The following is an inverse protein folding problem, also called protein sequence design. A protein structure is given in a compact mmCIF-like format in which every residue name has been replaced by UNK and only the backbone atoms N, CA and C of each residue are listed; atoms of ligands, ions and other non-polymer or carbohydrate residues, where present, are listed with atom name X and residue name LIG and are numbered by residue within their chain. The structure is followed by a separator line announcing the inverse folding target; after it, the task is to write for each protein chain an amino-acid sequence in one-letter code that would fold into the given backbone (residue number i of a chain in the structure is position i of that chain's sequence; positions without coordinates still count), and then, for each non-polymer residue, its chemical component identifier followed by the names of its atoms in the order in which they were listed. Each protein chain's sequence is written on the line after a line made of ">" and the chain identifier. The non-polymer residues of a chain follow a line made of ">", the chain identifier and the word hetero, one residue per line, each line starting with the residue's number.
data_IF_896045250595
#
_entry.id   IF_896045250595
#
_cell.length_a   1.000
_cell.length_b   1.000
_cell.length_c   1.000
_cell.angle_alpha   90.00
_cell.angle_beta   90.00
_cell.angle_gamma   90.00
#
_symmetry.space_group_name_H-M   'P 1'
#
loop_
_entity.id
_entity.type
_entity.pdbx_description
1 polymer ?
#
# COMPACT_ATOMS: atom_id res chain seq x y z
N UNK A 1 -21.97 -9.32 8.55
CA UNK A 1 -20.45 -8.60 8.05
C UNK A 1 -21.22 -7.76 6.87
N UNK A 2 -21.92 -7.95 5.68
CA UNK A 2 -21.73 -7.18 4.64
C UNK A 2 -22.72 -6.05 5.05
N UNK A 3 -23.47 -5.89 5.12
CA UNK A 3 -24.90 -5.32 5.33
C UNK A 3 -24.37 -4.42 6.25
N UNK A 4 -23.53 -4.70 7.76
CA UNK A 4 -23.46 -4.10 8.99
C UNK A 4 -22.37 -2.87 8.51
N UNK A 5 -21.38 -3.29 7.79
CA UNK A 5 -20.06 -2.34 7.06
C UNK A 5 -20.74 -2.00 6.15
N UNK A 6 -21.33 -1.81 5.10
CA UNK A 6 -22.24 -1.16 3.92
C UNK A 6 -23.80 -0.21 4.96
N UNK A 7 -24.34 -0.60 6.03
CA UNK A 7 -25.04 0.51 6.40
C UNK A 7 -24.25 1.21 7.27
N UNK A 8 -23.08 0.86 7.83
CA UNK A 8 -22.36 1.98 8.71
C UNK A 8 -21.62 3.04 7.74
N UNK A 9 -20.92 2.40 6.57
CA UNK A 9 -20.35 3.49 5.73
C UNK A 9 -21.58 4.06 4.76
N UNK A 10 -22.72 3.64 4.40
CA UNK A 10 -23.65 4.32 3.35
C UNK A 10 -24.63 4.94 4.00
N UNK A 11 -24.47 4.66 5.86
CA UNK A 11 -25.86 5.72 6.43
C UNK A 11 -25.12 5.75 7.73
N UNK A 12 -24.57 5.52 8.15
CA UNK A 12 -24.16 5.84 9.60
C UNK A 12 -23.39 7.17 9.82
N UNK A 13 -21.98 6.81 8.86
CA UNK A 13 -20.75 7.52 9.05
C UNK A 13 -21.28 9.03 8.09
N UNK A 14 -21.28 9.93 8.63
CA UNK A 14 -21.30 11.22 8.05
C UNK A 14 -20.45 12.06 7.91
N UNK A 15 -18.93 12.05 8.48
CA UNK A 15 -18.05 12.70 8.43
C UNK A 15 -16.83 12.14 9.06
N UNK A 16 -15.67 12.48 9.00
CA UNK A 16 -14.05 11.56 9.46
C UNK A 16 -14.33 12.21 10.92
N UNK A 17 -14.97 12.91 11.63
CA UNK A 17 -14.88 13.56 12.91
C UNK A 17 -15.95 12.29 13.90
N UNK A 18 -16.15 11.28 13.10
CA UNK A 18 -17.34 10.47 14.10
C UNK A 18 -16.59 9.50 14.47
N UNK A 19 -15.27 9.40 14.29
CA UNK A 19 -14.52 8.06 14.93
C UNK A 19 -14.00 8.32 15.83
N UNK A 20 -14.04 7.14 16.63
CA UNK A 20 -12.89 7.26 18.32
C UNK A 20 -11.45 7.41 18.36
N UNK A 21 -10.87 6.91 16.94
CA UNK A 21 -9.55 6.56 17.01
C UNK A 21 -9.34 7.44 15.80
N UNK A 22 -7.26 7.48 16.01
CA UNK A 22 -7.11 8.53 14.90
C UNK A 22 -6.15 7.53 14.08
N UNK A 23 -6.93 6.32 13.91
CA UNK A 23 -7.27 5.16 12.69
C UNK A 23 -7.08 6.31 11.06
N UNK A 24 -8.38 6.95 11.06
CA UNK A 24 -8.42 7.41 9.94
C UNK A 24 -8.05 9.18 9.73
N UNK A 25 -6.87 9.34 10.94
CA UNK A 25 -6.67 10.74 10.81
C UNK A 25 -5.14 11.30 10.52
N UNK A 26 -4.86 11.68 9.23
CA UNK A 26 -3.39 12.09 8.62
C UNK A 26 -3.92 13.34 7.68
N UNK A 27 -4.57 14.13 7.00
CA UNK A 27 -4.06 15.17 6.54
C UNK A 27 -3.16 16.43 7.08
N UNK A 28 -2.57 16.34 7.95
CA UNK A 28 -2.00 16.74 8.42
C UNK A 28 -0.18 17.49 7.70
N UNK A 29 -0.10 16.36 7.09
CA UNK A 29 1.76 16.24 6.21
C UNK A 29 1.31 16.03 4.79
N UNK A 30 0.48 16.66 4.20
CA UNK A 30 0.38 16.07 2.50
C UNK A 30 0.82 17.02 2.13
N UNK A 31 1.93 16.68 0.48
CA UNK A 31 2.27 17.50 0.25
C UNK A 31 1.67 18.57 -0.98
N UNK A 32 2.51 19.55 -1.43
CA UNK A 32 1.69 20.89 -1.90
C UNK A 32 1.30 20.52 -3.01
N UNK A 33 1.80 19.71 -4.15
CA UNK A 33 1.02 19.22 -5.38
C UNK A 33 -0.19 18.37 -5.40
N UNK A 34 -0.18 17.22 -4.07
CA UNK A 34 -1.71 16.73 -4.09
C UNK A 34 -2.86 17.86 -3.22
N UNK A 35 -1.99 18.23 -2.41
CA UNK A 35 -3.27 19.19 -1.52
C UNK A 35 -3.76 20.82 -3.14
N UNK A 36 -2.95 21.07 -3.69
CA UNK A 36 -3.18 21.33 -4.92
C UNK A 36 -4.14 20.82 -5.82
N UNK A 37 -4.36 19.30 -6.36
CA UNK A 37 -5.14 18.79 -6.88
C UNK A 37 -6.53 18.57 -6.02
N UNK A 38 -6.19 18.11 -4.61
CA UNK A 38 -7.28 17.97 -4.04
C UNK A 38 -8.53 19.26 -3.86
N UNK A 39 -7.40 20.25 -4.20
CA UNK A 39 -8.38 21.51 -3.82
C UNK A 39 -9.79 21.77 -5.44
N UNK A 40 -8.95 20.84 -6.10
CA UNK A 40 -9.93 20.91 -7.68
C UNK A 40 -11.21 19.69 -7.68
N UNK A 41 -11.09 18.89 -6.55
CA UNK A 41 -11.85 17.91 -5.99
C UNK A 41 -13.33 18.44 -5.53
N UNK A 42 -14.04 17.92 -6.15
CA UNK A 42 -15.69 18.67 -6.27
C UNK A 42 -16.36 18.03 -4.34
N UNK A 43 -16.86 18.81 -3.78
CA UNK A 43 -16.64 19.17 -2.51
C UNK A 43 -17.45 17.70 -2.24
N UNK A 44 -18.54 17.66 -3.05
CA UNK A 44 -19.57 16.61 -2.17
C UNK A 44 -18.81 15.03 -2.51
N UNK A 45 -17.65 14.75 -3.46
CA UNK A 45 -16.84 13.84 -3.36
C UNK A 45 -16.30 13.85 -2.09
N UNK A 46 -15.27 14.76 -1.80
CA UNK A 46 -14.43 15.17 -0.70
C UNK A 46 -14.85 15.04 0.91
N UNK A 47 -16.44 15.51 0.76
CA UNK A 47 -16.98 15.10 2.09
C UNK A 47 -17.49 14.39 2.89
N UNK A 48 -17.44 12.79 1.86
CA UNK A 48 -17.77 11.76 2.14
C UNK A 48 -17.00 10.71 2.09
N UNK A 49 -15.36 11.11 2.55
CA UNK A 49 -14.46 10.58 2.62
C UNK A 49 -14.13 10.02 3.89
N UNK A 50 -13.70 8.74 4.13
CA UNK A 50 -13.21 7.90 5.49
C UNK A 50 -12.15 7.42 5.25
N UNK A 51 -10.89 7.73 4.29
CA UNK A 51 -9.94 6.64 4.73
C UNK A 51 -8.63 7.66 5.49
N UNK A 52 -7.54 7.14 5.64
CA UNK A 52 -6.58 7.14 6.27
C UNK A 52 -5.45 7.95 5.95
N UNK A 53 -5.86 8.56 4.76
CA UNK A 53 -4.75 9.80 3.94
C UNK A 53 -5.00 9.32 2.06
N UNK A 54 -4.20 10.07 1.75
CA UNK A 54 -4.20 10.01 0.60
C UNK A 54 -3.14 8.59 0.38
N UNK A 55 -3.64 7.39 -0.65
CA UNK A 55 -2.74 6.58 -1.34
C UNK A 55 -2.00 7.04 -2.57
N UNK A 56 -1.56 7.44 -2.81
CA UNK A 56 -0.28 7.79 -4.29
C UNK A 56 1.03 7.41 -4.66
N UNK A 57 1.08 6.17 -5.38
CA UNK A 57 2.51 6.06 -4.91
C UNK A 57 3.72 6.49 -6.34
N UNK A 58 5.01 6.41 -6.39
CA UNK A 58 5.31 7.06 -7.81
C UNK A 58 5.23 6.83 -8.80
N UNK A 59 5.78 7.52 -9.86
CA UNK A 59 5.61 7.37 -11.17
C UNK A 59 4.03 7.25 -12.05
N UNK A 60 3.10 7.68 -11.68
CA UNK A 60 1.77 7.45 -12.12
C UNK A 60 1.31 7.82 -13.51
N UNK A 61 2.17 8.85 -13.99
CA UNK A 61 2.11 9.39 -15.93
C UNK A 61 1.52 8.30 -16.15
N UNK A 62 0.15 8.12 -16.88
CA UNK A 62 0.00 6.59 -17.92
C UNK A 62 -0.57 5.29 -17.10
N UNK A 63 -0.42 5.15 -16.07
CA UNK A 63 -0.75 4.50 -15.59
C UNK A 63 -2.47 3.68 -15.42
N UNK A 64 -3.05 2.47 -15.36
CA UNK A 64 -4.03 2.27 -15.52
C UNK A 64 -4.17 1.60 -13.84
N UNK A 65 -4.83 2.19 -12.98
CA UNK A 65 -5.44 1.88 -11.77
C UNK A 65 -6.27 1.77 -11.05
N UNK A 66 -6.53 0.48 -10.02
CA UNK A 66 -7.79 -0.18 -9.32
C UNK A 66 -7.57 0.31 -8.23
N UNK A 67 -8.66 1.10 -8.00
CA UNK A 67 -8.82 1.35 -6.29
C UNK A 67 -9.87 0.60 -5.71
N UNK A 68 -9.68 -0.39 -4.48
CA UNK A 68 -10.22 -0.97 -4.03
C UNK A 68 -10.92 -0.49 -2.65
N UNK A 69 -12.41 -0.19 -2.42
CA UNK A 69 -13.10 0.61 -1.36
C UNK A 69 -13.41 1.85 -2.13
N UNK A 70 -13.29 2.31 -3.13
CA UNK A 70 -13.28 3.75 -3.89
C UNK A 70 -14.03 4.90 -3.25
N UNK A 71 -15.33 4.29 -1.83
CA UNK A 71 -16.22 5.27 -1.73
C UNK A 71 -16.60 6.38 -2.53
N UNK A 72 -17.02 7.67 -2.76
CA UNK A 72 -17.40 8.58 -3.48
C UNK A 72 -16.22 8.86 -3.92
N UNK A 73 -15.08 8.58 -4.63
CA UNK A 73 -14.16 8.69 -5.30
C UNK A 73 -13.31 9.23 -5.53
N UNK A 74 -12.66 10.03 -3.76
CA UNK A 74 -11.71 11.31 -3.85
C UNK A 74 -10.49 10.82 -4.19
N UNK A 75 -9.80 9.67 -3.57
CA UNK A 75 -8.59 9.05 -4.37
C UNK A 75 -8.26 8.75 -5.85
N UNK A 76 -9.76 8.12 -5.91
CA UNK A 76 -9.61 7.79 -7.75
C UNK A 76 -9.50 9.14 -8.79
N UNK A 77 -10.14 10.25 -8.23
CA UNK A 77 -10.05 11.66 -8.40
C UNK A 77 -8.37 12.18 -9.04
N UNK A 78 -8.02 12.25 -7.46
CA UNK A 78 -6.85 12.52 -7.13
C UNK A 78 -6.09 11.82 -8.29
N UNK A 79 -5.76 10.69 -8.49
CA UNK A 79 -4.82 9.56 -9.48
C UNK A 79 -5.49 10.06 -10.64
N UNK A 80 -6.43 10.23 -11.04
CA UNK A 80 -7.08 10.93 -12.70
C UNK A 80 -6.23 11.59 -12.62
N UNK A 81 -6.26 12.96 -12.16
CA UNK A 81 -5.13 14.09 -12.74
C UNK A 81 -3.77 13.55 -12.44
N UNK A 82 -3.02 12.61 -11.67
CA UNK A 82 -2.05 12.34 -11.56
C UNK A 82 -1.39 11.04 -13.19
N UNK A 83 -2.07 10.48 -13.40
CA UNK A 83 -2.17 9.21 -14.34
C UNK A 83 -2.46 10.26 -15.64
N UNK A 84 -3.15 10.84 -15.55
CA UNK A 84 -3.43 12.28 -16.65
C UNK A 84 -4.00 11.79 -17.94
N UNK A 85 -4.60 12.21 -19.20
CA UNK A 85 -5.53 11.73 -19.87
C UNK A 85 -5.05 10.10 -20.69
N UNK A 86 -3.91 9.64 -20.51
CA UNK A 86 -3.41 8.41 -21.29
C UNK A 86 -3.78 6.96 -20.44
N UNK A 87 -3.45 7.78 -19.33
CA UNK A 87 -3.73 6.70 -17.72
C UNK A 87 -5.40 6.82 -17.41
N UNK A 88 -5.60 5.54 -16.85
CA UNK A 88 -7.39 5.54 -16.49
C UNK A 88 -6.92 5.37 -14.43
N UNK A 89 -8.30 5.27 -14.16
CA UNK A 89 -8.26 4.53 -12.79
C UNK A 89 -9.98 4.84 -12.18
N UNK A 90 -9.73 2.58 -12.31
CA UNK A 90 -11.02 2.14 -11.65
C UNK A 90 -11.25 2.04 -10.44
N UNK A 91 -12.61 2.95 -10.16
CA UNK A 91 -13.30 2.38 -8.78
C UNK A 91 -13.73 1.39 -8.40
N UNK A 92 -13.72 0.37 -7.55
CA UNK A 92 -15.08 -0.55 -7.05
C UNK A 92 -15.40 0.02 -5.63
N UNK A 93 -16.61 -0.48 -5.60
CA UNK A 93 -17.04 0.08 -4.11
C UNK A 93 -18.37 -0.67 -4.34
N UNK A 94 -18.58 -1.05 -2.87
CA UNK A 94 -20.47 -1.99 -2.39
C UNK A 94 -21.25 -1.48 -2.13
N UNK A 95 -21.19 0.08 -2.26
CA UNK A 95 -22.05 1.04 -1.62
C UNK A 95 -22.88 1.67 -2.39
N UNK A 96 -24.29 1.65 -3.10
CA UNK A 96 -24.75 2.12 -4.16
C UNK A 96 -24.60 3.74 -4.18
N UNK A 97 -25.14 4.23 -2.67
CA UNK A 97 -24.85 5.34 -2.22
C UNK A 97 -23.65 6.42 -2.22
N UNK A 98 -22.71 5.73 -1.85
CA UNK A 98 -21.04 6.46 -2.43
C UNK A 98 -20.81 6.22 -3.88
N UNK A 99 -21.42 5.51 -4.59
CA UNK A 99 -21.11 5.22 -6.20
C UNK A 99 -22.16 6.08 -7.05
N UNK A 100 -23.15 6.73 -6.03
CA UNK A 100 -23.63 7.90 -6.88
C UNK A 100 -22.80 9.06 -6.65
N UNK A 101 -22.80 9.39 -5.78
CA UNK A 101 -21.92 10.73 -6.27
C UNK A 101 -20.94 10.41 -6.66
N UNK A 102 -19.88 9.51 -6.68
CA UNK A 102 -19.03 9.40 -7.64
C UNK A 102 -19.01 9.32 -8.96
N UNK A 103 -20.36 8.76 -9.23
CA UNK A 103 -20.91 8.59 -11.20
C UNK A 103 -20.74 9.94 -11.31
N UNK A 104 -21.89 10.56 -10.58
CA UNK A 104 -22.27 12.25 -11.10
C UNK A 104 -21.61 12.89 -10.94
N UNK A 105 -20.32 13.04 -10.34
CA UNK A 105 -19.14 13.91 -10.53
C UNK A 105 -18.16 13.41 -11.55
N UNK A 106 -18.16 12.54 -12.31
CA UNK A 106 -17.56 12.42 -13.44
C UNK A 106 -17.31 13.13 -14.31
N UNK A 107 -18.29 14.16 -14.80
CA UNK A 107 -17.99 15.02 -15.76
C UNK A 107 -17.44 16.23 -15.56
N UNK A 108 -17.52 16.63 -14.49
CA UNK A 108 -17.18 17.70 -13.37
C UNK A 108 -15.45 17.81 -13.56
N UNK A 109 -14.69 16.06 -13.05
CA UNK A 109 -13.54 16.49 -13.09
C UNK A 109 -12.64 16.19 -13.94
N UNK A 110 -13.62 15.41 -15.25
CA UNK A 110 -13.60 15.90 -16.31
C UNK A 110 -12.99 16.82 -17.14
N UNK A 111 -13.76 17.59 -17.04
CA UNK A 111 -13.51 19.31 -17.13
C UNK A 111 -12.89 19.91 -16.52
N UNK A 112 -12.63 19.77 -14.95
CA UNK A 112 -11.84 20.41 -14.29
C UNK A 112 -10.03 19.93 -14.01
N UNK A 113 -10.04 18.70 -14.67
CA UNK A 113 -8.97 18.44 -15.39
C UNK A 113 -8.33 18.56 -16.75
N UNK A 114 -9.67 19.44 -17.83
CA UNK A 114 -9.06 19.81 -19.24
C UNK A 114 -9.02 18.49 -20.22
N UNK A 115 -9.63 17.05 -19.51
CA UNK A 115 -9.46 15.91 -20.22
C UNK A 115 -11.07 15.87 -21.29
N UNK A 116 -10.68 15.66 -22.99
CA UNK A 116 -11.69 15.40 -23.80
C UNK A 116 -12.15 14.18 -23.35
N UNK A 117 -12.11 13.17 -22.55
CA UNK A 117 -12.89 11.92 -22.20
C UNK A 117 -12.39 11.96 -20.76
N UNK A 118 -13.89 11.30 -19.95
CA UNK A 118 -13.10 10.80 -18.50
C UNK A 118 -12.43 9.70 -18.57
N UNK A 119 -11.34 9.73 -17.83
CA UNK A 119 -10.33 8.50 -17.55
C UNK A 119 -10.52 7.80 -16.20
N UNK A 120 -11.85 8.25 -16.05
CA UNK A 120 -12.16 7.43 -14.63
C UNK A 120 -13.73 6.55 -14.91
N UNK A 121 -14.01 5.27 -14.10
CA UNK A 121 -14.66 4.53 -13.94
C UNK A 121 -15.17 3.64 -13.08
N UNK A 122 -16.12 3.65 -12.52
CA UNK A 122 -16.95 2.95 -11.09
C UNK A 122 -17.87 1.79 -11.04
N UNK A 123 -17.57 0.82 -10.71
CA UNK A 123 -17.53 -0.27 -10.47
C UNK A 123 -18.67 -0.82 -9.34
N UNK A 124 -20.10 -1.54 -9.15
CA UNK A 124 -19.83 -1.91 -7.58
C UNK A 124 -19.76 -3.27 -7.95
N UNK A 125 -19.70 -3.45 -6.57
CA UNK A 125 -19.14 -4.91 -6.27
C UNK A 125 -18.20 -5.41 -4.89
N UNK A 126 -17.87 -5.98 -4.57
CA UNK A 126 -17.28 -6.64 -3.80
C UNK A 126 -15.71 -6.56 -3.19
N UNK A 127 -14.75 -6.66 -3.03
CA UNK A 127 -13.38 -6.24 -3.27
C UNK A 127 -13.20 -8.00 -3.53
N UNK A 128 -13.27 -8.92 -2.42
CA UNK A 128 -13.02 -10.27 -2.56
C UNK A 128 -13.87 -10.83 -3.67
N UNK A 129 -14.70 -10.55 -4.67
CA UNK A 129 -15.39 -10.95 -5.50
C UNK A 129 -15.47 -10.08 -7.36
N UNK A 130 -13.47 -9.64 -7.42
CA UNK A 130 -13.42 -9.15 -8.17
C UNK A 130 -13.73 -9.46 -9.29
N UNK A 131 -13.85 -10.83 -9.71
CA UNK A 131 -14.37 -11.61 -10.43
C UNK A 131 -15.14 -12.27 -11.29
N UNK A 132 -16.53 -11.49 -10.15
CA UNK A 132 -17.78 -11.27 -11.34
C UNK A 132 -17.66 -9.40 -12.05
N UNK A 133 -16.95 -9.24 -11.62
CA UNK A 133 -16.67 -7.90 -12.04
C UNK A 133 -16.26 -8.13 -13.62
N UNK A 134 -16.81 -6.93 -14.48
CA UNK A 134 -15.81 -6.84 -16.09
C UNK A 134 -14.38 -6.63 -16.30
N UNK A 135 -13.51 -7.04 -14.81
CA UNK A 135 -12.40 -7.01 -15.15
C UNK A 135 -11.25 -7.80 -15.65
N UNK A 136 -10.67 -7.51 -16.62
CA UNK A 136 -9.75 -8.65 -17.36
C UNK A 136 -8.48 -8.97 -16.48
N UNK A 137 -7.49 -9.88 -16.69
CA UNK A 137 -6.71 -10.68 -16.59
C UNK A 137 -5.23 -9.79 -16.68
N UNK A 138 -4.43 -9.30 -15.72
CA UNK A 138 -3.10 -8.17 -16.26
C UNK A 138 -3.84 -7.10 -16.76
N UNK A 139 -4.55 -6.50 -16.59
CA UNK A 139 -5.17 -5.03 -16.66
C UNK A 139 -4.98 -4.36 -15.94
N UNK A 140 -4.26 -4.07 -14.42
CA UNK A 140 -3.57 -2.91 -13.97
C UNK A 140 -2.61 -2.79 -13.74
N UNK A 141 -1.76 -2.01 -14.08
CA UNK A 141 -0.13 -1.35 -13.42
C UNK A 141 -0.10 -1.12 -12.15
N UNK A 142 -1.28 -0.79 -11.00
CA UNK A 142 -1.29 -0.07 -9.96
C UNK A 142 -2.89 -0.87 -9.20
N UNK A 143 -2.63 -1.04 -8.27
CA UNK A 143 -4.05 -1.61 -7.52
C UNK A 143 -3.31 -1.11 -6.26
N UNK A 144 -4.42 0.07 -5.44
CA UNK A 144 -4.71 0.83 -4.73
C UNK A 144 -5.63 0.61 -3.50
N UNK A 145 -5.71 0.55 -2.29
CA UNK A 145 -6.52 0.50 -1.58
C UNK A 145 -6.58 1.30 0.42
N UNK A 146 -6.93 1.69 0.82
CA UNK A 146 -6.96 2.12 1.80
C UNK A 146 -7.95 1.99 2.63
N UNK A 147 -7.37 1.54 4.11
CA UNK A 147 -8.47 0.73 5.20
C UNK A 147 -9.29 -0.06 5.13
N UNK A 148 -9.42 -0.92 3.71
CA UNK A 148 -10.89 -1.35 3.79
C UNK A 148 -10.13 -2.71 3.45
N UNK A 149 -9.14 -3.39 3.19
CA UNK A 149 -9.15 -4.87 3.22
C UNK A 149 -9.15 -5.54 4.85
N UNK A 150 -8.73 -4.87 5.68
CA UNK A 150 -9.22 -5.14 7.22
C UNK A 150 -11.23 -5.78 7.80
N UNK A 151 -11.80 -4.84 6.42
CA UNK A 151 -13.33 -5.10 6.04
C UNK A 151 -13.68 -6.44 5.89
N UNK A 152 -12.43 -6.87 5.22
CA UNK A 152 -13.48 -7.76 3.79
C UNK A 152 -13.14 -9.22 4.93
N UNK A 153 -14.60 -10.47 4.80
CA UNK A 153 -14.61 -11.67 5.04
C UNK A 153 -13.45 -12.23 4.51
N UNK A 154 -12.74 -11.92 3.29
CA UNK A 154 -12.32 -13.04 2.68
C UNK A 154 -10.75 -12.08 2.01
N UNK A 155 -9.81 -11.84 2.89
CA UNK A 155 -8.39 -11.21 2.47
C UNK A 155 -7.80 -11.88 1.89
N UNK A 156 -7.54 -13.46 2.02
CA UNK A 156 -7.26 -14.53 1.04
C UNK A 156 -7.51 -13.97 -0.45
N UNK A 157 -8.57 -14.02 -1.05
CA UNK A 157 -9.64 -13.81 -2.16
C UNK A 157 -9.15 -12.32 -2.31
N UNK A 158 -9.13 -11.44 -1.34
CA UNK A 158 -8.93 -10.09 -2.05
C UNK A 158 -7.42 -9.72 -2.57
N UNK A 159 -6.51 -10.63 -1.65
CA UNK A 159 -5.15 -10.58 -2.32
C UNK A 159 -5.30 -11.44 -3.89
N UNK A 160 -5.83 -12.73 -3.75
CA UNK A 160 -5.41 -13.40 -5.13
C UNK A 160 -6.29 -12.65 -6.36
N UNK A 161 -7.27 -12.26 -6.28
CA UNK A 161 -7.86 -11.08 -6.90
C UNK A 161 -6.87 -10.19 -7.48
N UNK A 162 -6.57 -9.12 -6.62
CA UNK A 162 -5.46 -8.08 -6.88
C UNK A 162 -4.34 -8.84 -8.05
N UNK A 163 -3.54 -9.72 -6.99
CA UNK A 163 -2.44 -10.44 -7.84
C UNK A 163 -2.73 -11.03 -9.27
N UNK A 164 -4.00 -11.67 -9.54
CA UNK A 164 -4.38 -11.87 -10.58
C UNK A 164 -4.52 -10.67 -11.73
N UNK A 165 -5.62 -9.52 -11.28
CA UNK A 165 -5.48 -8.16 -12.25
C UNK A 165 -4.32 -7.82 -12.38
N UNK A 166 -3.27 -7.73 -11.48
CA UNK A 166 -1.87 -7.15 -11.92
C UNK A 166 -1.52 -7.49 -12.98
N UNK A 167 -0.85 -6.48 -13.69
CA UNK A 167 0.20 -6.67 -15.33
C UNK A 167 1.31 -7.28 -14.33
N UNK A 168 2.01 -8.21 -15.06
CA UNK A 168 4.04 -8.39 -14.71
C UNK A 168 4.63 -7.56 -14.86
N UNK A 169 5.09 -7.00 -13.30
CA UNK A 169 5.79 -5.73 -12.88
C UNK A 169 4.99 -4.53 -12.14
N UNK A 170 3.52 -5.33 -12.40
CA UNK A 170 3.00 -4.34 -11.44
C UNK A 170 2.60 -4.51 -9.76
N UNK A 171 2.15 -3.15 -9.29
CA UNK A 171 2.02 -2.98 -7.83
C UNK A 171 0.97 -3.01 -7.35
N UNK A 172 0.72 -3.96 -6.21
CA UNK A 172 -0.20 -3.09 -5.22
C UNK A 172 0.27 -2.46 -4.26
N UNK A 173 -0.43 -1.39 -3.73
CA UNK A 173 0.66 -0.23 -3.12
C UNK A 173 -0.76 0.16 -2.40
N UNK A 174 -0.82 -0.24 -0.89
CA UNK A 174 -2.49 0.49 0.10
C UNK A 174 -1.42 0.08 1.38
N UNK A 175 -2.45 0.88 2.36
CA UNK A 175 -2.07 1.03 3.65
C UNK A 175 -3.53 1.20 4.06
N UNK A 176 -2.97 -0.31 5.22
CA UNK A 176 -4.15 -0.68 6.55
C UNK A 176 -3.73 -0.69 7.96
N UNK A 177 -4.54 -1.02 9.06
CA UNK A 177 -3.97 -1.46 10.68
C UNK A 177 -3.71 -2.37 10.74
N UNK A 178 -2.74 -3.00 11.04
CA UNK A 178 -1.83 -3.82 11.87
C UNK A 178 -1.77 -3.75 13.31
N UNK A 179 -1.53 -5.42 13.75
CA UNK A 179 -1.39 -5.83 15.12
C UNK A 179 -0.48 -5.99 15.73
N UNK A 180 0.74 -5.77 16.30
CA UNK A 180 1.97 -6.45 16.68
C UNK A 180 1.73 -8.09 17.49
N UNK A 181 0.64 -8.67 17.39
CA UNK A 181 0.04 -9.74 17.76
C UNK A 181 -1.30 -10.30 17.33
N UNK A 182 -1.73 -11.37 17.22
CA UNK A 182 -3.02 -11.85 17.29
C UNK A 182 -3.87 -11.19 17.81
N UNK A 183 -4.98 -10.41 17.32
CA UNK A 183 -6.55 -10.13 18.22
C UNK A 183 -7.19 -11.01 18.32
N UNK A 184 -7.56 -11.55 19.97
CA UNK A 184 -8.26 -12.62 20.35
C UNK A 184 -9.40 -12.46 19.79
N UNK A 185 -9.75 -13.78 19.49
CA UNK A 185 -11.51 -14.13 19.31
C UNK A 185 -12.63 -13.18 19.51
N UNK A 186 -12.35 -13.44 20.78
CA UNK A 186 -13.63 -12.59 21.94
C UNK A 186 -13.49 -10.99 21.18
N UNK A 187 -12.27 -9.91 21.06
CA UNK A 187 -12.51 -8.87 20.52
C UNK A 187 -12.58 -9.34 19.29
N UNK A 188 -12.79 -9.71 18.31
CA UNK A 188 -12.68 -9.91 16.48
C UNK A 188 -14.47 -9.69 16.51
N UNK A 189 -15.27 -9.72 17.48
CA UNK A 189 -17.05 -10.21 17.34
C UNK A 189 -17.01 -8.81 18.14
N UNK A 190 -16.60 -7.69 18.91
CA UNK A 190 -17.10 -6.94 19.53
C UNK A 190 -17.26 -5.75 18.30
N UNK A 191 -18.43 -5.31 18.43
CA UNK A 191 -18.86 -4.62 16.86
C UNK A 191 -17.99 -3.04 17.21
N UNK A 192 -17.80 -2.35 18.23
CA UNK A 192 -16.67 -1.29 18.64
C UNK A 192 -15.72 -2.00 18.12
N UNK A 193 -14.77 -2.37 18.42
CA UNK A 193 -13.18 -2.34 17.75
C UNK A 193 -13.72 -2.59 16.06
N UNK A 194 -14.72 -3.51 15.77
CA UNK A 194 -14.97 -3.75 14.41
C UNK A 194 -15.12 -2.39 13.54
N UNK A 195 -16.19 -1.58 13.82
CA UNK A 195 -16.25 -0.39 13.28
C UNK A 195 -14.79 0.59 13.41
N UNK A 196 -13.84 0.32 14.22
CA UNK A 196 -12.88 1.55 14.29
C UNK A 196 -11.59 0.49 13.38
N UNK A 197 -11.96 -0.14 12.43
CA UNK A 197 -11.19 -1.43 11.81
C UNK A 197 -9.96 -1.89 12.93
N UNK A 198 -9.94 -2.33 14.08
CA UNK A 198 -9.09 -2.11 14.94
C UNK A 198 -9.00 -4.09 15.42
N UNK A 199 -10.44 -4.46 15.13
CA UNK A 199 -11.21 -5.85 15.36
C UNK A 199 -10.28 -7.10 14.19
N UNK A 200 -10.49 -6.67 13.00
CA UNK A 200 -10.01 -7.25 11.50
C UNK A 200 -8.68 -7.26 11.76
N UNK A 201 -7.83 -6.12 12.18
CA UNK A 201 -6.89 -6.13 11.97
C UNK A 201 -5.63 -7.33 12.22
N UNK A 202 -5.07 -7.56 10.84
CA UNK A 202 -3.95 -8.76 11.02
C UNK A 202 -2.97 -8.75 11.89
N UNK A 203 -2.80 -9.91 12.32
CA UNK A 203 -0.89 -9.68 13.06
C UNK A 203 -0.23 -9.53 11.45
N UNK A 204 0.74 -8.70 11.83
CA UNK A 204 1.76 -8.14 10.61
C UNK A 204 2.25 -9.47 10.31
N UNK A 205 2.85 -10.17 10.43
CA UNK A 205 3.47 -11.58 10.32
C UNK A 205 2.90 -12.70 9.63
N UNK A 206 0.66 -12.92 9.96
CA UNK A 206 0.41 -13.33 9.19
C UNK A 206 -0.44 -12.87 8.28
N UNK A 207 -0.26 -11.43 7.61
CA UNK A 207 -0.17 -10.38 6.84
C UNK A 207 0.69 -10.97 5.78
N UNK A 208 1.92 -11.11 6.00
CA UNK A 208 3.39 -11.29 5.73
C UNK A 208 3.18 -12.20 4.41
N UNK A 209 3.00 -13.69 6.00
CA UNK A 209 2.90 -14.73 4.75
C UNK A 209 1.31 -15.22 4.16
N UNK A 210 0.56 -14.58 4.64
CA UNK A 210 -0.94 -14.46 3.46
C UNK A 210 -0.55 -13.90 2.45
N UNK A 211 0.05 -13.26 1.93
CA UNK A 211 0.81 -12.18 0.81
C UNK A 211 1.44 -13.23 0.27
N UNK A 212 2.52 -13.63 0.66
CA UNK A 212 3.46 -14.76 0.54
C UNK A 212 2.30 -16.09 -0.33
N UNK A 213 1.60 -16.42 0.55
CA UNK A 213 0.64 -17.39 -0.24
C UNK A 213 -0.47 -17.01 -1.43
N UNK A 214 -0.58 -15.92 -1.53
CA UNK A 214 -1.14 -15.57 -2.75
C UNK A 214 -0.20 -14.88 -3.66
N UNK A 215 1.03 -14.97 -3.73
CA UNK A 215 1.76 -14.56 -4.95
C UNK A 215 2.91 -13.68 -5.05
N UNK A 216 2.18 -12.63 -3.92
CA UNK A 216 3.59 -12.04 -3.30
C UNK A 216 4.89 -12.08 -2.70
N UNK A 217 5.53 -12.56 -3.22
CA UNK A 217 6.74 -13.21 -3.02
C UNK A 217 7.86 -12.09 -1.57
N UNK A 218 7.62 -11.01 -2.00
CA UNK A 218 8.35 -10.08 -1.39
C UNK A 218 7.65 -8.68 -0.79
N UNK A 219 6.82 -8.77 -0.21
CA UNK A 219 6.04 -7.64 0.75
C UNK A 219 6.94 -6.31 1.33
N UNK A 220 6.78 -5.50 0.95
CA UNK A 220 8.02 -4.24 1.49
C UNK A 220 7.64 -3.33 2.48
N UNK A 221 7.47 -3.17 3.25
CA UNK A 221 7.19 -1.87 4.02
C UNK A 221 7.61 -0.49 3.83
N UNK A 222 6.85 0.76 3.80
CA UNK A 222 6.65 1.63 2.73
C UNK A 222 6.92 2.50 3.78
N UNK A 223 5.73 2.86 5.07
CA UNK A 223 5.72 3.53 5.90
C UNK A 223 5.12 2.62 7.30
N UNK A 224 4.78 2.91 8.31
CA UNK A 224 4.14 3.17 9.62
C UNK A 224 4.11 4.19 10.59
N UNK A 225 3.19 3.89 11.18
CA UNK A 225 3.06 4.55 12.58
C UNK A 225 2.31 4.38 13.30
N UNK A 226 2.55 3.99 14.99
CA UNK A 226 1.48 3.82 15.46
C UNK A 226 -0.11 4.68 15.56
N UNK A 227 -0.35 3.63 15.85
CA UNK A 227 -2.50 4.50 16.92
C UNK A 227 -2.24 4.76 17.89
N UNK A 228 -3.06 5.61 18.25
CA UNK A 228 -3.57 5.99 19.52
C UNK A 228 -4.56 5.72 19.40
N UNK A 229 -5.05 5.28 20.52
CA UNK A 229 -6.56 5.21 20.94
C UNK A 229 -7.17 6.03 22.42
N UNK A 230 -7.69 6.85 21.61
CA UNK A 230 -7.96 7.94 22.65
C UNK A 230 -9.25 7.80 23.03
N UNK A 231 -9.77 6.57 23.25
CA UNK A 231 -10.80 6.31 24.40
C UNK A 231 -10.62 5.10 25.12
N UNK A 232 -10.39 5.29 26.85
CA UNK A 232 -9.93 4.84 28.20
C UNK A 232 -10.67 3.18 27.99
N UNK A 233 -11.87 3.13 27.47
CA UNK A 233 -12.39 1.66 27.73
C UNK A 233 -12.84 0.85 26.56
N UNK A 234 -11.75 1.17 25.18
CA UNK A 234 -11.28 0.54 23.64
C UNK A 234 -10.17 0.01 24.67
N UNK A 235 -9.19 1.16 25.10
CA UNK A 235 -7.90 0.76 25.45
C UNK A 235 -7.50 -0.46 26.82
N UNK A 236 -8.77 -0.43 27.37
CA UNK A 236 -8.64 -1.44 28.83
C UNK A 236 -9.21 -2.86 27.69
N UNK A 237 -9.71 -2.89 26.92
CA UNK A 237 -10.68 -4.14 26.49
C UNK A 237 -9.42 -4.56 25.44
N UNK A 238 -7.91 -3.53 25.20
CA UNK A 238 -7.27 -4.07 24.04
C UNK A 238 -6.20 -4.98 24.71
N UNK A 239 -5.83 -4.53 25.93
CA UNK A 239 -5.28 -5.33 26.79
C UNK A 239 -3.89 -5.14 26.61
N UNK A 240 -3.40 -4.12 26.11
CA UNK A 240 -1.90 -3.59 25.46
C UNK A 240 -1.57 -4.10 24.03
N UNK A 241 -2.39 -4.71 23.31
CA UNK A 241 -2.02 -4.63 21.88
C UNK A 241 -1.76 -3.59 21.45
N UNK A 242 -1.21 -3.22 20.68
CA UNK A 242 -0.51 -2.09 19.89
C UNK A 242 -1.03 -2.42 18.08
N UNK A 243 -0.99 -1.26 17.87
CA UNK A 243 -1.69 -1.20 16.24
C UNK A 243 -1.01 -0.12 15.71
N UNK A 244 -0.46 -0.02 13.87
CA UNK A 244 -0.02 0.69 13.38
C UNK A 244 -0.88 0.50 12.13
N UNK A 245 -0.57 1.84 11.52
CA UNK A 245 -0.77 2.09 10.15
C UNK A 245 -0.20 2.21 9.74
N UNK A 246 -0.14 1.19 8.14
CA UNK A 246 1.35 0.90 8.15
C UNK A 246 0.97 0.47 6.04
N UNK A 247 1.65 0.66 5.35
CA UNK A 247 1.93 1.22 3.54
C UNK A 247 2.89 -0.11 3.39
N UNK A 248 2.17 -0.61 2.57
CA UNK A 248 2.84 -1.64 1.78
C UNK A 248 2.80 -1.70 0.41
N UNK A 249 3.91 -2.36 0.15
CA UNK A 249 3.63 -2.50 -1.45
C UNK A 249 4.03 -3.87 -2.10
N UNK A 250 3.41 -4.43 -2.56
CA UNK A 250 3.67 -5.92 -3.55
C UNK A 250 3.66 -5.96 -4.81
N UNK A 251 4.87 -6.68 -5.14
CA UNK A 251 5.19 -6.14 -6.65
C UNK A 251 4.83 -7.59 -7.06
N UNK A 252 3.72 -8.09 -8.26
CA UNK A 252 4.03 -9.24 -8.98
C UNK A 252 5.13 -8.93 -10.29
N UNK A 253 5.98 -10.06 -9.75
CA UNK A 253 7.47 -10.17 -10.46
C UNK A 253 7.86 -11.87 -10.07
N UNK A 254 7.51 -12.32 -11.41
CA UNK A 254 7.71 -14.15 -10.90
C UNK A 254 8.83 -14.20 -10.46
N UNK A 255 9.68 -13.64 -10.84
CA UNK A 255 11.18 -14.39 -10.24
C UNK A 255 11.98 -13.73 -9.18
N UNK A 256 11.02 -13.64 -8.09
CA UNK A 256 11.53 -12.93 -6.19
C UNK A 256 11.79 -14.21 -5.59
N UNK A 257 12.62 -13.89 -4.37
CA UNK A 257 13.27 -15.27 -4.02
C UNK A 257 13.00 -14.58 -2.96
N UNK A 258 12.59 -15.35 -1.83
CA UNK A 258 12.28 -15.58 -0.59
C UNK A 258 12.80 -14.91 0.58
N UNK A 259 14.36 -14.71 -0.01
CA UNK A 259 15.57 -14.14 1.08
C UNK A 259 15.90 -13.45 -0.26
N UNK A 260 16.93 -11.99 0.66
CA UNK A 260 17.30 -11.27 -0.52
C UNK A 260 18.61 -12.05 -0.68
N UNK A 261 18.64 -12.29 -1.31
CA UNK A 261 20.17 -13.03 -2.59
C UNK A 261 21.01 -11.67 -3.50
N UNK A 262 22.36 -11.87 -3.00
CA UNK A 262 23.34 -10.99 -4.04
C UNK A 262 23.86 -11.59 -4.82
N UNK A 263 23.75 -10.89 -5.67
CA UNK A 263 24.51 -11.04 -7.16
C UNK A 263 25.78 -9.73 -7.79
N UNK A 264 26.32 -9.33 -6.63
CA UNK A 264 26.87 -7.94 -6.83
C UNK A 264 26.04 -6.94 -7.12
N UNK A 265 24.97 -6.41 -7.09
CA UNK A 265 24.67 -5.61 -8.16
C UNK A 265 24.15 -4.21 -7.59
N UNK A 266 24.27 -3.30 -8.19
CA UNK A 266 23.75 -1.82 -7.75
C UNK A 266 23.32 -1.09 -8.93
N UNK A 267 22.52 -0.22 -8.45
CA UNK A 267 21.61 0.71 -9.29
C UNK A 267 22.00 2.14 -9.25
N UNK A 268 21.86 3.43 -9.81
CA UNK A 268 21.91 4.50 -9.72
C UNK A 268 20.53 5.62 -10.08
N UNK A 269 19.86 5.96 -9.34
CA UNK A 269 18.81 6.90 -9.31
C UNK A 269 18.89 7.97 -10.18
N UNK A 270 18.35 8.09 -11.15
CA UNK A 270 18.46 9.72 -12.41
C UNK A 270 18.00 10.62 -11.23
N UNK A 271 16.69 10.96 -10.73
CA UNK A 271 16.13 11.94 -10.13
C UNK A 271 15.17 12.72 -11.17
N UNK A 272 14.92 11.47 -12.07
CA UNK A 272 13.83 12.14 -12.96
C UNK A 272 12.09 11.55 -13.01
N UNK A 273 12.29 11.14 -11.45
CA UNK A 273 10.65 11.02 -10.85
C UNK A 273 10.37 12.95 -10.40
N UNK A 274 9.23 13.46 -10.92
CA UNK A 274 8.42 13.93 -10.41
C UNK A 274 8.04 14.18 -8.36
N UNK A 275 8.95 14.90 -8.25
CA UNK A 275 8.75 15.18 -6.67
C UNK A 275 9.52 14.82 -5.92
N UNK A 276 10.55 13.55 -6.37
CA UNK A 276 11.67 12.85 -5.98
C UNK A 276 12.47 13.16 -6.60
N UNK A 277 13.23 14.23 -6.38
CA UNK A 277 14.42 14.74 -7.50
C UNK A 277 15.85 14.53 -6.81
N UNK A 278 15.58 14.35 -5.56
CA UNK A 278 16.99 14.22 -4.63
C UNK A 278 17.39 12.50 -4.23
N UNK A 279 15.89 12.06 -3.87
CA UNK A 279 16.03 10.39 -3.67
C UNK A 279 14.81 9.83 -4.04
N UNK A 280 15.06 8.53 -4.09
CA UNK A 280 13.75 7.61 -4.16
C UNK A 280 13.49 6.90 -3.04
N UNK A 281 12.70 6.39 -2.72
CA UNK A 281 12.23 5.69 -1.23
C UNK A 281 11.45 4.40 -1.55
N UNK A 282 12.10 3.20 -1.64
CA UNK A 282 11.59 2.35 -2.52
C UNK A 282 10.33 2.05 -1.22
N UNK A 283 11.09 1.58 -0.36
CA UNK A 283 10.45 0.97 0.80
C UNK A 283 11.67 1.98 2.58
N UNK A 284 11.12 1.17 3.30
CA UNK A 284 11.61 2.07 5.34
C UNK A 284 13.28 1.73 4.94
N UNK A 285 13.79 0.80 4.08
CA UNK A 285 15.06 0.59 3.88
C UNK A 285 16.12 1.03 2.84
N UNK A 286 15.04 0.95 1.76
CA UNK A 286 15.61 1.49 0.68
C UNK A 286 15.48 3.30 0.42
N UNK A 287 16.10 3.99 0.67
CA UNK A 287 16.60 5.51 0.23
C UNK A 287 18.13 5.75 -0.60
N UNK A 288 17.61 5.57 -2.25
CA UNK A 288 18.27 5.62 -3.09
C UNK A 288 18.60 7.29 -3.50
N UNK A 289 19.68 7.90 -2.77
CA UNK A 289 19.75 8.64 -3.85
C UNK A 289 20.14 9.29 -5.10
N UNK A 290 19.97 10.20 -5.60
CA UNK A 290 20.18 10.87 -7.42
C UNK A 290 21.59 10.57 -7.40
N UNK A 291 22.34 9.95 -8.36
CA UNK A 291 23.77 9.89 -8.74
C UNK A 291 24.49 8.89 -7.49
N UNK A 292 24.00 8.62 -6.75
CA UNK A 292 25.03 7.78 -6.06
C UNK A 292 24.56 6.57 -6.80
N UNK A 293 25.92 5.84 -6.41
CA UNK A 293 26.05 4.06 -6.34
C UNK A 293 24.94 3.26 -5.52
N UNK A 294 24.57 2.51 -5.03
CA UNK A 294 23.82 1.88 -4.17
C UNK A 294 23.20 0.41 -4.57
N UNK A 295 24.25 -0.41 -3.71
CA UNK A 295 24.27 -1.40 -3.57
C UNK A 295 23.16 -2.36 -3.37
N UNK A 296 22.60 -2.88 -4.27
CA UNK A 296 20.86 -4.18 -3.90
C UNK A 296 21.16 -5.20 -4.23
N UNK A 297 20.14 -5.83 -3.36
CA UNK A 297 19.91 -6.98 -3.36
C UNK A 297 19.03 -7.93 -4.98
N UNK A 298 19.08 -9.11 -5.48
CA UNK A 298 18.57 -9.53 -6.49
C UNK A 298 16.97 -9.22 -6.42
N UNK A 299 16.16 -9.28 -5.56
CA UNK A 299 15.23 -8.71 -5.60
C UNK A 299 14.69 -6.92 -5.63
N UNK A 300 15.01 -6.54 -4.81
CA UNK A 300 14.99 -4.67 -5.09
C UNK A 300 15.85 -4.72 -6.41
N UNK A 301 16.94 -5.12 -7.24
CA UNK A 301 16.84 -4.90 -8.79
C UNK A 301 16.16 -5.14 -9.46
N UNK A 302 15.58 -6.38 -9.33
CA UNK A 302 14.05 -6.86 -10.18
C UNK A 302 13.14 -5.64 -10.35
N UNK A 303 12.65 -5.57 -8.74
CA UNK A 303 11.65 -4.70 -8.51
C UNK A 303 11.52 -3.43 -8.89
N UNK A 304 13.14 -2.37 -9.36
CA UNK A 304 13.33 -1.64 -9.93
C UNK A 304 13.53 -1.60 -11.24
N UNK A 305 13.86 -2.86 -11.73
CA UNK A 305 14.29 -2.76 -13.65
C UNK A 305 13.43 -3.53 -14.08
N UNK A 306 12.20 -4.36 -13.75
CA UNK A 306 10.88 -4.63 -14.15
C UNK A 306 9.67 -4.50 -14.07
N UNK A 307 9.79 -3.21 -13.50
CA UNK A 307 8.64 -2.52 -13.26
C UNK A 307 8.79 -0.92 -13.92
N UNK A 308 7.89 -0.25 -13.56
CA UNK A 308 7.83 1.46 -14.70
C UNK A 308 8.60 1.88 -13.93
N UNK A 309 9.37 1.75 -12.63
CA UNK A 309 10.58 2.69 -12.50
C UNK A 309 11.71 2.37 -13.21
N UNK A 310 11.80 1.36 -14.19
CA UNK A 310 12.97 1.00 -14.92
C UNK A 310 13.47 1.97 -15.34
N UNK A 311 12.77 3.27 -15.77
CA UNK A 311 13.37 4.47 -17.02
C UNK A 311 14.18 5.30 -15.93
N UNK A 312 13.98 5.33 -14.65
CA UNK A 312 14.52 6.40 -14.05
C UNK A 312 15.88 6.22 -13.42
N UNK A 313 16.23 4.85 -13.63
CA UNK A 313 17.32 3.90 -12.81
C UNK A 313 18.17 3.30 -14.03
N UNK A 314 19.45 3.90 -13.46
CA UNK A 314 20.92 3.19 -14.31
C UNK A 314 21.13 1.62 -13.54
N UNK A 315 21.49 0.80 -14.21
CA UNK A 315 21.69 -0.82 -13.26
C UNK A 315 22.75 -1.52 -13.61
N UNK A 316 23.47 -1.77 -12.84
CA UNK A 316 25.01 -2.63 -12.97
C UNK A 316 24.83 -3.67 -12.41
N UNK A 317 25.94 -4.80 -12.52
CA UNK A 317 25.43 -6.41 -12.40
C UNK A 317 24.62 -6.79 -13.31
N UNK A 318 25.02 -8.39 -13.06
CA UNK A 318 23.92 -9.46 -13.68
C UNK A 318 23.70 -10.32 -12.74
N UNK A 319 22.90 -11.44 -13.11
CA UNK A 319 22.77 -12.59 -12.16
C UNK A 319 23.65 -13.69 -12.18
N UNK A 320 24.66 -13.92 -13.13
CA UNK A 320 25.58 -15.28 -13.37
C UNK A 320 26.35 -15.69 -11.98
N UNK A 321 26.73 -14.87 -11.22
CA UNK A 321 27.43 -15.06 -9.81
C UNK A 321 26.78 -14.98 -8.94
N UNK A 322 26.65 -15.82 -8.32
CA UNK A 322 25.73 -15.88 -6.98
C UNK A 322 27.22 -15.58 -5.56
N UNK A 323 26.62 -14.31 -4.88
CA UNK A 323 27.49 -14.20 -3.24
C UNK A 323 27.15 -14.40 -2.00
N UNK A 324 25.92 -15.46 -2.04
CA UNK A 324 25.37 -15.74 -0.46
C UNK A 324 24.08 -14.59 -0.77
N UNK A 325 23.92 -14.46 0.92
CA UNK A 325 22.84 -13.46 1.51
C UNK A 325 23.47 -12.08 1.19
N UNK A 326 22.38 -11.23 0.51
CA UNK A 326 22.97 -9.40 0.48
C UNK A 326 22.61 -9.50 2.49
N UNK A 327 23.92 -8.61 2.49
CA UNK A 327 24.09 -7.80 4.26
C UNK A 327 23.07 -7.18 4.15
N UNK A 328 22.56 -6.78 5.66
CA UNK A 328 21.64 -5.91 5.95
C UNK A 328 20.12 -6.55 5.55
N UNK A 329 19.80 -7.44 5.38
CA UNK A 329 18.16 -7.85 4.76
C UNK A 329 17.94 -8.71 5.77
N UNK A 330 18.23 -9.11 7.11
CA UNK A 330 17.50 -9.75 8.13
C UNK A 330 17.43 -11.05 8.12
N UNK A 331 18.37 -11.68 7.37
CA UNK A 331 18.73 -13.27 7.31
C UNK A 331 20.40 -13.37 7.16
N UNK A 332 20.42 -14.44 8.73
CA UNK A 332 21.86 -14.86 9.11
C UNK A 332 22.44 -15.64 8.24
N UNK A 333 23.51 -16.31 7.79
CA UNK A 333 23.73 -17.61 7.55
C UNK A 333 23.80 -18.97 8.58
N UNK A 334 23.13 -19.62 8.21
CA UNK A 334 22.81 -20.46 9.40
C UNK A 334 23.89 -21.84 10.34
N UNK A 335 24.65 -21.87 9.15
CA UNK A 335 25.58 -22.71 9.45
C UNK A 335 27.18 -21.62 10.15
N UNK A 336 27.12 -21.70 11.75
CA UNK A 336 28.45 -21.09 12.06
C UNK A 336 29.38 -22.22 11.62
N UNK A 337 30.39 -21.93 10.85
CA UNK A 337 31.79 -22.51 11.03
C UNK A 337 32.61 -22.02 12.16
N UNK A 338 32.12 -21.74 13.48
CA UNK A 338 33.09 -21.56 14.54
C UNK A 338 34.46 -21.39 13.85
N UNK A 339 35.15 -20.09 13.60
CA UNK A 339 36.24 -19.90 14.26
C UNK A 339 36.40 -19.23 14.99
N UNK A 340 36.23 -19.23 16.48
CA UNK A 340 36.73 -19.17 17.71
C UNK A 340 37.88 -19.10 17.66
N UNK A 341 38.71 -17.60 17.50
CA UNK A 341 40.36 -17.44 17.79
C UNK A 341 41.00 -16.45 17.78
N UNK A 342 41.05 -15.48 18.59
CA UNK A 342 41.87 -14.48 19.16
C UNK A 342 41.59 -13.72 20.50
N UNK A 343 41.61 -14.27 21.56
CA UNK A 343 41.35 -13.24 22.95
C UNK A 343 42.31 -11.83 22.72
N UNK A 344 42.22 -10.76 22.90
CA UNK A 344 42.96 -9.96 23.49
C UNK A 344 42.32 -9.22 24.49
N UNK A 345 42.56 -10.22 25.97
CA UNK A 345 42.86 -9.38 26.68
C UNK A 345 43.56 -8.24 27.24
N UNK A 346 43.05 -7.09 26.85
CA UNK A 346 43.67 -5.76 27.82
C UNK A 346 43.13 -5.68 28.87
N UNK A 347 43.52 -5.91 29.99
CA UNK A 347 43.77 -5.76 31.42
C UNK A 347 44.79 -4.57 31.23
N UNK A 348 44.38 -3.39 31.41
CA UNK A 348 45.23 -2.26 31.95
C UNK A 348 44.75 -1.11 32.97
N UNK A 349 44.84 -1.18 33.81
CA UNK A 349 44.78 -0.20 34.86
C UNK A 349 45.18 1.17 34.61
N UNK A 350 44.31 2.44 35.14
CA UNK A 350 45.16 2.80 36.28
C UNK A 350 43.71 3.76 36.55
#
# INVERSE_FOLDING_TARGET
>A
MHEQVKDYYGKTLQSSDDLQSNACCTDTNMPAHLKAILAKIHPQVSSRYYGCGLIAPEALEGMHILDLGSGSGRDCYVLSALVGPKGSVTGVDMTPEQLSVAREYIDYHRQQFGFDQSNVAFFEGYIEKLDALPLGENQFDIIISNCVINLSPDKEAVLKQAHRLLKSGGEMYFSDVYSDRRVPTHLTNDAQLHGECLSGALYWNDFINLAKGCGFADPRLVEDRPLTIDNPEIESKLQGIRFFSATYRLFKINDLEPACEDYGQSVIYNGGLPYSKDAFLLDKHHIIKTGEVFPVCGNTYRMLSETRFKPFFQFNGNTVEHYGLFEGCGSALPFDTGRTGAETSTNSCC
#
